data_IF_004112763125
#
_entry.id   IF_004112763125
#
_cell.length_a   1.000
_cell.length_b   1.000
_cell.length_c   1.000
_cell.angle_alpha   90.00
_cell.angle_beta   90.00
_cell.angle_gamma   90.00
#
_symmetry.space_group_name_H-M   'P 1'
#
loop_
_entity.id
_entity.type
_entity.pdbx_description
1 polymer ?
#
# COMPACT_ATOMS: atom_id res chain seq x y z
N UNK A 1 -49.25 -32.47 -30.15
CA UNK A 1 -48.29 -32.09 -30.42
C UNK A 1 -47.29 -30.56 -30.60
N UNK A 2 -48.13 -29.56 -30.57
CA UNK A 2 -47.46 -28.39 -30.84
C UNK A 2 -47.30 -28.02 -29.54
N UNK A 3 -48.18 -27.93 -28.22
CA UNK A 3 -47.43 -27.52 -27.17
C UNK A 3 -46.47 -28.84 -26.53
N UNK A 4 -45.79 -29.72 -26.59
CA UNK A 4 -44.67 -30.14 -26.42
C UNK A 4 -43.42 -29.76 -27.21
N UNK A 5 -43.92 -29.48 -28.32
CA UNK A 5 -42.34 -28.67 -28.99
C UNK A 5 -42.37 -27.44 -28.54
N UNK A 6 -43.50 -26.48 -27.98
CA UNK A 6 -43.20 -24.83 -27.31
C UNK A 6 -42.64 -25.30 -26.05
N UNK A 7 -43.36 -26.60 -25.43
CA UNK A 7 -42.32 -26.31 -23.86
C UNK A 7 -40.64 -26.74 -24.18
N UNK A 8 -40.73 -27.79 -24.66
CA UNK A 8 -39.12 -28.03 -25.38
C UNK A 8 -37.86 -26.44 -25.41
N UNK A 9 -38.63 -25.99 -26.35
CA UNK A 9 -38.01 -24.18 -26.75
C UNK A 9 -38.25 -23.41 -25.69
N UNK A 10 -39.19 -23.42 -24.67
CA UNK A 10 -38.90 -22.70 -23.51
C UNK A 10 -37.97 -23.10 -22.62
N UNK A 11 -37.99 -24.48 -22.26
CA UNK A 11 -36.68 -24.99 -21.51
C UNK A 11 -35.17 -25.25 -21.87
N UNK A 12 -35.15 -24.76 -22.97
CA UNK A 12 -34.55 -24.45 -23.99
C UNK A 12 -33.84 -22.58 -24.01
N UNK A 13 -34.72 -21.79 -23.96
CA UNK A 13 -34.41 -20.68 -23.49
C UNK A 13 -33.93 -20.57 -22.35
N UNK A 14 -34.73 -21.03 -21.17
CA UNK A 14 -34.40 -20.55 -20.29
C UNK A 14 -32.82 -21.64 -19.58
N UNK A 15 -32.57 -22.15 -20.30
CA UNK A 15 -30.98 -22.59 -19.97
C UNK A 15 -30.21 -21.73 -20.73
N UNK A 16 -30.52 -21.73 -21.99
CA UNK A 16 -29.46 -20.62 -22.59
C UNK A 16 -29.40 -18.98 -22.13
N UNK A 17 -30.21 -18.77 -21.43
CA UNK A 17 -30.40 -17.54 -20.49
C UNK A 17 -29.63 -17.64 -19.32
N UNK A 18 -29.66 -18.53 -18.39
CA UNK A 18 -29.24 -19.10 -17.16
C UNK A 18 -26.88 -19.33 -17.58
N UNK A 19 -26.92 -19.69 -18.41
CA UNK A 19 -25.38 -19.80 -19.17
C UNK A 19 -24.92 -18.59 -19.38
N UNK A 20 -25.66 -17.91 -20.22
CA UNK A 20 -25.68 -16.53 -20.56
C UNK A 20 -25.53 -15.33 -19.35
N UNK A 21 -26.16 -15.27 -18.88
CA UNK A 21 -25.88 -15.11 -16.97
C UNK A 21 -24.76 -15.42 -16.48
N UNK A 22 -24.65 -16.45 -16.16
CA UNK A 22 -23.73 -16.99 -15.63
C UNK A 22 -21.80 -16.93 -16.37
N UNK A 23 -21.76 -16.68 -17.57
CA UNK A 23 -20.62 -16.64 -18.47
C UNK A 23 -20.73 -14.58 -18.44
N UNK A 24 -21.79 -13.97 -18.34
CA UNK A 24 -21.68 -12.41 -17.75
C UNK A 24 -21.16 -12.37 -16.35
N UNK A 25 -21.45 -13.08 -15.55
CA UNK A 25 -21.14 -12.80 -14.15
C UNK A 25 -19.59 -13.66 -13.81
N UNK A 26 -19.05 -14.76 -14.33
CA UNK A 26 -17.65 -14.71 -14.89
C UNK A 26 -16.45 -13.69 -15.35
N UNK A 27 -17.34 -13.14 -16.10
CA UNK A 27 -16.82 -11.89 -16.97
C UNK A 27 -16.49 -10.68 -16.37
N UNK A 28 -17.58 -10.76 -15.49
CA UNK A 28 -17.49 -9.12 -14.37
C UNK A 28 -16.94 -9.63 -13.10
N UNK A 29 -16.47 -10.60 -13.21
CA UNK A 29 -15.62 -10.75 -11.48
C UNK A 29 -14.28 -9.61 -12.21
N UNK A 30 -14.67 -9.04 -10.81
CA UNK A 30 -13.03 -7.72 -10.91
C UNK A 30 -12.24 -8.99 -11.10
N UNK A 31 -11.12 -8.97 -12.02
CA UNK A 31 -9.85 -9.45 -11.51
C UNK A 31 -9.18 -9.55 -10.63
N UNK A 32 -9.26 -10.18 -9.74
CA UNK A 32 -8.72 -10.54 -8.23
C UNK A 32 -7.63 -9.88 -8.07
N UNK A 33 -8.52 -9.05 -7.01
CA UNK A 33 -7.65 -7.64 -6.98
C UNK A 33 -7.11 -8.23 -5.74
N UNK A 34 -5.51 -8.63 -6.41
CA UNK A 34 -4.56 -9.01 -5.03
C UNK A 34 -4.64 -8.71 -3.72
N UNK A 35 -5.32 -9.75 -2.67
CA UNK A 35 -5.29 -9.50 -1.50
C UNK A 35 -4.43 -7.87 -0.99
N UNK A 36 -5.56 -7.30 -1.00
CA UNK A 36 -4.52 -6.24 0.17
C UNK A 36 -4.01 -6.36 1.50
N UNK A 37 -2.63 -6.45 1.23
CA UNK A 37 -1.88 -6.50 3.01
C UNK A 37 -1.12 -5.21 3.29
N UNK A 38 -1.90 -5.35 4.70
CA UNK A 38 -1.64 -3.75 5.39
C UNK A 38 -0.24 -3.90 6.58
N UNK A 39 1.19 -3.50 6.26
CA UNK A 39 1.91 -3.54 6.90
C UNK A 39 2.07 -2.21 7.66
N UNK A 40 2.92 -2.35 9.08
CA UNK A 40 3.34 -0.91 9.67
C UNK A 40 4.54 -0.82 9.79
N UNK A 41 5.17 0.38 10.24
CA UNK A 41 6.76 0.55 10.27
C UNK A 41 6.34 2.25 11.17
N UNK A 42 7.61 1.26 12.17
CA UNK A 42 7.72 2.60 13.16
C UNK A 42 8.97 3.31 12.54
N UNK A 43 8.54 4.64 13.10
CA UNK A 43 10.26 5.74 13.09
C UNK A 43 10.70 5.93 14.02
N UNK A 44 11.73 5.89 14.19
CA UNK A 44 13.33 5.62 14.70
C UNK A 44 13.95 7.09 14.35
N UNK A 45 13.93 8.20 15.12
CA UNK A 45 14.38 9.53 15.21
C UNK A 45 15.99 9.59 15.82
N UNK A 46 16.49 10.15 14.61
CA UNK A 46 18.30 10.08 14.70
C UNK A 46 18.69 11.26 14.47
N UNK A 47 19.78 12.10 15.08
CA UNK A 47 20.33 13.03 14.21
C UNK A 47 20.73 13.44 12.82
N UNK A 48 20.47 14.39 12.55
CA UNK A 48 20.30 15.30 11.31
C UNK A 48 21.79 14.76 10.28
N UNK A 49 21.70 14.26 9.61
CA UNK A 49 23.05 13.97 8.95
C UNK A 49 23.41 15.20 8.19
N UNK A 50 22.60 16.32 7.65
CA UNK A 50 22.52 17.10 6.47
C UNK A 50 22.27 16.86 5.32
N UNK A 51 21.29 15.77 5.14
CA UNK A 51 21.17 15.48 3.36
C UNK A 51 19.28 15.70 3.66
N UNK A 52 18.80 15.49 2.52
CA UNK A 52 17.29 15.54 2.29
C UNK A 52 16.69 14.60 1.65
N UNK A 53 15.51 14.81 1.79
CA UNK A 53 14.94 13.68 0.87
C UNK A 53 14.45 12.22 1.79
N UNK A 54 14.26 10.73 0.47
CA UNK A 54 13.91 9.82 1.48
C UNK A 54 14.81 8.58 0.42
N UNK A 55 15.47 8.00 1.38
CA UNK A 55 16.54 6.80 1.09
C UNK A 55 15.91 5.41 0.99
N UNK A 56 15.89 4.48 -0.15
CA UNK A 56 14.63 3.57 0.43
C UNK A 56 15.62 2.56 0.25
N UNK A 57 16.12 1.35 0.64
CA UNK A 57 16.67 -0.25 -0.05
C UNK A 57 15.82 -0.83 0.81
N UNK A 58 16.17 -2.23 0.48
CA UNK A 58 16.11 -3.17 1.01
C UNK A 58 16.72 -4.34 1.74
N UNK A 59 16.29 -4.94 2.71
CA UNK A 59 17.21 -5.46 3.23
C UNK A 59 17.43 -7.30 2.31
N UNK A 60 18.19 -8.10 3.10
CA UNK A 60 18.46 -9.19 2.57
C UNK A 60 17.28 -10.24 2.19
N UNK A 61 16.50 -10.08 3.42
CA UNK A 61 15.29 -10.65 3.45
C UNK A 61 14.25 -10.22 2.72
N UNK A 62 14.29 -9.26 1.82
CA UNK A 62 13.51 -8.29 1.43
C UNK A 62 12.43 -7.59 2.10
N UNK A 63 12.65 -7.29 3.36
CA UNK A 63 11.99 -6.39 4.04
C UNK A 63 12.28 -4.81 3.62
N UNK A 64 11.46 -4.04 3.77
CA UNK A 64 11.79 -2.45 3.49
C UNK A 64 12.26 -1.56 4.54
N UNK A 65 13.19 -0.96 4.26
CA UNK A 65 14.06 0.04 4.85
C UNK A 65 14.30 1.21 4.43
N UNK A 66 14.04 2.08 5.03
CA UNK A 66 13.77 3.66 4.51
C UNK A 66 14.51 4.59 5.67
N UNK A 67 15.40 5.88 5.40
CA UNK A 67 15.33 6.88 5.89
C UNK A 67 15.13 7.84 5.42
N UNK A 68 13.81 8.77 5.96
CA UNK A 68 13.71 10.15 5.42
C UNK A 68 14.53 11.30 6.59
N UNK A 69 15.19 11.80 5.95
CA UNK A 69 15.92 12.91 5.91
C UNK A 69 15.96 14.56 6.24
N UNK A 70 16.10 15.04 7.06
CA UNK A 70 15.53 16.74 7.19
C UNK A 70 14.20 16.80 7.41
N UNK A 71 13.66 15.50 8.32
CA UNK A 71 12.13 16.10 9.00
C UNK A 71 12.17 17.16 10.10
N UNK A 72 11.33 18.35 10.37
CA UNK A 72 11.27 19.08 10.61
C UNK A 72 10.05 18.46 11.75
N UNK A 73 10.43 18.26 13.09
CA UNK A 73 9.42 18.08 14.24
C UNK A 73 9.24 18.81 14.91
N UNK A 74 7.79 19.05 15.34
CA UNK A 74 7.82 20.36 16.17
C UNK A 74 7.81 19.71 17.90
N UNK A 75 8.09 18.65 18.08
CA UNK A 75 8.71 18.05 19.24
C UNK A 75 9.80 17.29 19.20
N UNK A 76 10.71 17.03 20.06
CA UNK A 76 11.78 16.11 20.07
C UNK A 76 11.24 14.68 19.95
N UNK A 77 10.16 14.17 20.85
CA UNK A 77 9.75 13.04 21.15
C UNK A 77 8.54 12.32 19.96
N UNK A 78 8.13 13.41 18.85
CA UNK A 78 7.12 13.24 18.36
C UNK A 78 7.48 11.60 17.66
N UNK A 79 6.56 10.84 17.71
CA UNK A 79 6.38 9.58 17.21
C UNK A 79 5.81 9.97 15.63
N UNK A 80 6.62 9.08 14.53
CA UNK A 80 6.30 8.96 13.18
C UNK A 80 6.40 7.62 12.91
N UNK A 81 5.13 7.27 12.27
CA UNK A 81 4.78 6.00 11.97
C UNK A 81 4.27 5.53 10.29
N UNK A 82 4.52 4.71 9.78
CA UNK A 82 4.16 4.67 8.25
C UNK A 82 3.19 3.46 8.44
N UNK A 83 1.61 3.66 8.04
CA UNK A 83 0.96 2.64 7.51
C UNK A 83 1.39 2.12 5.87
N UNK A 84 1.23 1.09 6.02
CA UNK A 84 1.72 0.52 4.14
C UNK A 84 0.72 -0.21 3.98
N UNK A 85 0.43 -0.20 2.61
CA UNK A 85 -0.27 -0.90 1.91
C UNK A 85 0.09 -1.27 0.49
N UNK A 86 -0.12 -2.39 0.29
CA UNK A 86 0.39 -3.64 -0.75
C UNK A 86 -0.87 -4.00 -1.48
N UNK A 87 -1.06 -3.51 -2.39
CA UNK A 87 -1.68 -4.43 -3.60
C UNK A 87 -1.58 -4.58 -5.08
N UNK A 88 -1.09 -5.79 -5.18
CA UNK A 88 -0.19 -6.32 -6.34
C UNK A 88 0.53 -6.03 -6.32
N UNK A 89 1.18 -4.71 -7.41
CA UNK A 89 2.94 -4.53 -7.68
C UNK A 89 2.85 -2.91 -7.19
N UNK A 90 2.01 -2.39 -6.51
CA UNK A 90 2.05 -1.31 -5.43
C UNK A 90 1.93 -1.20 -4.45
N UNK A 91 2.86 -0.28 -3.90
CA UNK A 91 2.98 -0.27 -2.51
C UNK A 91 2.71 1.22 -2.53
N UNK A 92 1.70 1.85 -1.32
CA UNK A 92 1.46 2.90 -0.62
C UNK A 92 1.92 3.00 1.11
N UNK A 93 3.33 4.07 1.17
CA UNK A 93 3.24 4.86 1.96
C UNK A 93 2.84 5.52 2.55
N UNK A 94 2.20 5.35 4.17
CA UNK A 94 1.47 6.76 4.46
C UNK A 94 2.28 7.02 5.67
N UNK A 95 3.08 8.21 6.16
CA UNK A 95 3.47 8.66 6.97
C UNK A 95 2.42 9.52 8.14
N UNK A 96 2.31 8.95 9.18
CA UNK A 96 1.40 9.66 9.71
C UNK A 96 2.60 9.98 11.36
N UNK A 97 2.17 11.21 11.59
CA UNK A 97 2.67 11.80 13.21
C UNK A 97 1.94 11.38 14.23
N UNK A 98 1.71 11.09 15.53
CA UNK A 98 1.23 11.33 16.73
C UNK A 98 1.36 12.47 17.28
N UNK A 99 0.16 13.09 17.29
CA UNK A 99 -0.29 14.22 18.10
C UNK A 99 0.10 14.53 19.30
N UNK A 100 1.15 14.86 19.55
CA UNK A 100 0.94 14.68 21.17
C UNK A 100 1.06 16.49 21.42
N UNK A 101 -0.33 16.81 22.10
CA UNK A 101 -0.86 17.79 21.99
C UNK A 101 -0.44 18.92 23.84
N UNK A 102 0.65 17.96 24.22
CA UNK A 102 1.03 18.27 25.69
C UNK A 102 2.41 18.69 25.89
N UNK A 103 3.46 18.64 24.64
CA UNK A 103 4.46 18.59 24.15
C UNK A 103 4.67 20.46 23.76
N UNK A 104 5.72 21.00 24.61
CA UNK A 104 6.49 22.20 24.39
C UNK A 104 6.77 22.11 22.76
N UNK A 105 6.41 23.16 21.92
CA UNK A 105 6.72 23.37 20.98
C UNK A 105 7.88 23.46 20.67
N UNK A 106 9.14 22.56 19.97
CA UNK A 106 10.34 22.40 19.79
C UNK A 106 10.56 22.58 18.42
N UNK A 107 11.26 23.31 17.59
CA UNK A 107 11.37 22.67 16.25
C UNK A 107 13.35 22.25 16.10
N UNK A 108 12.76 21.08 15.76
CA UNK A 108 14.24 19.99 15.69
C UNK A 108 14.04 19.50 14.08
N UNK A 109 15.39 18.84 13.64
CA UNK A 109 15.52 18.44 12.54
C UNK A 109 15.70 17.37 13.19
N UNK A 110 15.43 16.06 12.18
CA UNK A 110 15.58 14.59 12.71
C UNK A 110 15.55 14.06 11.11
N UNK A 111 16.61 12.97 10.98
CA UNK A 111 16.51 11.89 10.46
C UNK A 111 15.82 10.63 11.03
N UNK A 112 14.72 10.00 10.07
CA UNK A 112 13.78 9.13 10.93
C UNK A 112 14.09 7.90 9.83
N UNK A 113 14.85 7.10 10.62
CA UNK A 113 14.37 5.39 9.48
C UNK A 113 13.41 4.96 9.91
N UNK A 114 12.62 3.84 9.03
CA UNK A 114 11.87 3.43 9.29
C UNK A 114 11.98 1.64 9.12
N UNK A 115 11.96 0.61 9.57
CA UNK A 115 11.72 -0.77 9.07
C UNK A 115 10.85 -0.90 9.43
N UNK A 116 10.37 -1.76 8.26
CA UNK A 116 9.43 -2.72 7.94
C UNK A 116 9.63 -4.33 8.93
N UNK A 117 8.60 -4.82 9.36
CA UNK A 117 8.85 -6.10 10.33
C UNK A 117 8.79 -7.53 9.25
N UNK A 118 8.07 -6.98 8.37
CA UNK A 118 7.22 -8.22 7.17
C UNK A 118 8.01 -8.02 5.57
N UNK A 119 8.55 -9.10 5.44
CA UNK A 119 9.00 -9.15 3.99
C UNK A 119 8.51 -9.30 2.88
N UNK A 120 8.44 -8.59 1.72
CA UNK A 120 7.70 -8.66 0.41
C UNK A 120 8.47 -9.49 -0.39
N UNK A 121 7.52 -9.75 -1.10
CA UNK A 121 7.76 -11.22 -2.27
C UNK A 121 8.84 -10.22 -3.09
N UNK A 122 9.44 -11.04 -3.88
CA UNK A 122 10.20 -10.56 -4.65
C UNK A 122 9.24 -10.41 -6.14
N UNK A 123 10.05 -9.03 -6.44
CA UNK A 123 9.37 -8.30 -7.88
C UNK A 123 9.75 -7.46 -7.91
N UNK A 124 9.26 -6.41 -8.82
CA UNK A 124 9.56 -4.91 -8.67
C UNK A 124 8.04 -4.15 -8.05
N UNK A 125 8.27 -3.17 -7.64
CA UNK A 125 7.13 -2.52 -7.27
C UNK A 125 7.19 -1.12 -7.91
N UNK A 126 5.66 -0.23 -7.80
CA UNK A 126 5.68 0.82 -8.18
C UNK A 126 5.40 1.68 -6.37
N UNK A 127 6.34 2.30 -6.02
CA UNK A 127 6.48 2.95 -4.35
C UNK A 127 5.10 4.48 -4.86
N UNK A 128 4.35 4.42 -3.90
CA UNK A 128 4.48 5.68 -3.65
C UNK A 128 4.13 6.16 -2.17
N UNK A 129 4.94 7.31 -1.99
CA UNK A 129 4.78 7.70 -0.59
C UNK A 129 4.33 9.36 -0.31
N UNK A 130 3.67 9.29 0.89
CA UNK A 130 2.92 10.30 0.85
C UNK A 130 3.03 11.13 2.73
N UNK A 131 3.41 11.91 2.98
CA UNK A 131 3.49 12.58 4.80
C UNK A 131 2.26 13.77 4.30
N UNK A 132 1.09 13.45 4.76
CA UNK A 132 0.13 14.24 4.40
C UNK A 132 0.57 15.56 5.71
N UNK A 133 0.96 15.37 6.88
CA UNK A 133 1.13 16.09 8.04
C UNK A 133 2.21 16.88 7.33
N UNK A 134 3.34 16.78 6.20
CA UNK A 134 3.86 18.11 5.74
C UNK A 134 4.21 18.48 4.47
N UNK A 135 2.85 17.98 3.33
CA UNK A 135 2.40 17.74 2.19
C UNK A 135 3.69 17.25 1.34
N UNK A 136 4.54 16.75 1.80
CA UNK A 136 5.35 15.71 1.21
C UNK A 136 4.98 14.90 0.51
N UNK A 137 5.33 13.89 -0.74
CA UNK A 137 5.22 12.93 -1.26
C UNK A 137 5.92 12.69 -2.26
N UNK A 138 6.11 11.40 -2.77
CA UNK A 138 7.12 10.81 -3.46
C UNK A 138 6.42 9.36 -4.18
N UNK A 139 7.10 9.42 -5.59
CA UNK A 139 7.18 8.07 -6.54
C UNK A 139 8.00 7.27 -6.99
N UNK A 140 8.40 6.44 -6.84
CA UNK A 140 9.32 5.77 -7.83
C UNK A 140 9.11 4.43 -7.81
N UNK A 141 9.88 3.75 -8.54
CA UNK A 141 10.12 1.82 -8.42
C UNK A 141 10.84 1.30 -7.59
N UNK A 142 10.55 0.30 -7.22
CA UNK A 142 11.75 -0.50 -5.95
C UNK A 142 11.62 -1.85 -6.62
N UNK A 143 13.27 -2.76 -6.55
CA UNK A 143 12.88 -3.73 -6.70
C UNK A 143 13.50 -4.66 -5.26
N UNK A 144 12.44 -5.91 -5.16
CA UNK A 144 12.75 -6.74 -4.60
C UNK A 144 13.30 -7.95 -4.73
N UNK A 145 14.68 -8.66 -4.23
CA UNK A 145 15.45 -9.65 -4.54
C UNK A 145 14.63 -10.87 -4.34
N UNK A 146 14.88 -11.64 -5.60
CA UNK A 146 14.76 -13.29 -5.18
C UNK A 146 15.74 -13.95 -3.78
#
# INVERSE_FOLDING_TARGET
MILLAFIGSLEFYVIAFAVAIALVALMARPADKGEAQTLFARGVANEPSGEDGIVMTTDSDGRLEWTRHGVHLDTPDCQVNCAITVIDNDIKIIERKADDKLAEICHTDRDIHFSCLQALRPGRYHLYYEASWSGEWASGYIRIPT
#
